data_IF_590974600482
#
_entry.id   IF_590974600482
#
_cell.length_a   1.000
_cell.length_b   1.000
_cell.length_c   1.000
_cell.angle_alpha   90.00
_cell.angle_beta   90.00
_cell.angle_gamma   90.00
#
_symmetry.space_group_name_H-M   'P 1'
#
loop_
_entity.id
_entity.type
_entity.pdbx_description
1 polymer ?
#
# COMPACT_ATOMS: atom_id res chain seq x y z
N UNK A 1 14.53 28.77 -31.47
CA UNK A 1 15.85 27.96 -32.08
C UNK A 1 15.92 27.40 -30.59
N UNK A 2 14.97 26.38 -30.03
CA UNK A 2 14.85 25.93 -28.70
C UNK A 2 16.48 25.03 -28.33
N UNK A 3 17.50 25.54 -28.13
CA UNK A 3 18.58 24.64 -27.41
C UNK A 3 18.00 23.89 -26.24
N UNK A 4 18.28 22.87 -26.63
CA UNK A 4 18.50 21.34 -25.92
C UNK A 4 19.52 21.48 -25.46
N UNK A 5 19.50 22.42 -24.09
CA UNK A 5 20.50 22.39 -23.14
C UNK A 5 21.47 20.95 -22.79
N UNK A 6 22.67 21.25 -23.09
CA UNK A 6 23.57 19.99 -23.07
C UNK A 6 23.22 19.49 -21.53
N UNK A 7 22.41 18.20 -21.12
CA UNK A 7 22.43 17.90 -19.80
C UNK A 7 24.00 17.31 -19.21
N UNK A 8 24.48 17.97 -18.36
CA UNK A 8 25.35 17.24 -17.78
C UNK A 8 25.40 15.45 -17.32
N UNK A 9 26.36 14.75 -18.23
CA UNK A 9 26.27 13.23 -17.79
C UNK A 9 26.02 12.56 -16.73
N UNK A 10 26.47 13.38 -15.76
CA UNK A 10 25.69 13.17 -14.25
C UNK A 10 24.42 13.00 -13.80
N UNK A 11 23.56 14.64 -14.70
CA UNK A 11 21.97 14.53 -14.10
C UNK A 11 21.61 13.93 -14.77
N UNK A 12 21.77 13.39 -16.39
CA UNK A 12 21.58 12.49 -17.25
C UNK A 12 21.36 10.62 -16.53
N UNK A 13 22.28 10.56 -15.86
CA UNK A 13 22.28 9.24 -15.23
C UNK A 13 21.44 9.66 -13.91
N UNK A 14 21.40 10.65 -13.52
CA UNK A 14 20.61 10.68 -11.56
C UNK A 14 19.44 10.72 -12.25
N UNK A 15 18.66 10.83 -13.21
CA UNK A 15 17.04 10.92 -13.84
C UNK A 15 16.69 9.83 -14.22
N UNK A 16 17.88 8.60 -15.23
CA UNK A 16 17.83 7.64 -15.53
C UNK A 16 17.73 6.96 -14.86
N UNK A 17 18.50 6.78 -13.21
CA UNK A 17 17.98 5.77 -12.52
C UNK A 17 16.95 6.11 -11.79
N UNK A 18 16.22 7.41 -11.42
CA UNK A 18 14.88 7.42 -10.93
C UNK A 18 13.85 7.09 -11.61
N UNK A 19 14.12 7.20 -12.93
CA UNK A 19 13.01 7.10 -13.86
C UNK A 19 13.32 5.28 -13.95
N UNK A 20 14.03 4.33 -13.81
CA UNK A 20 14.35 2.85 -13.70
C UNK A 20 13.23 2.65 -12.34
N UNK A 21 13.66 3.37 -11.33
CA UNK A 21 13.29 2.76 -9.79
C UNK A 21 11.64 3.13 -10.03
N UNK A 22 11.21 4.15 -10.31
CA UNK A 22 9.76 4.48 -10.55
C UNK A 22 8.97 3.26 -11.28
N UNK A 23 9.37 3.04 -12.76
CA UNK A 23 9.09 2.17 -13.72
C UNK A 23 9.11 1.00 -13.18
N UNK A 24 9.94 0.18 -12.36
CA UNK A 24 10.49 -0.76 -11.23
C UNK A 24 8.95 -0.90 -10.43
N UNK A 25 8.89 -0.07 -10.00
CA UNK A 25 7.85 0.12 -8.78
C UNK A 25 6.26 0.46 -9.68
N UNK A 26 6.22 1.30 -10.51
CA UNK A 26 4.57 1.07 -11.34
C UNK A 26 4.24 -0.34 -11.67
N UNK A 27 5.56 -1.16 -12.12
CA UNK A 27 5.25 -2.49 -12.69
C UNK A 27 4.97 -3.52 -11.63
N UNK A 28 5.77 -3.42 -10.33
CA UNK A 28 5.43 -4.15 -9.52
C UNK A 28 4.42 -4.07 -8.61
N UNK A 29 4.01 -2.72 -8.99
CA UNK A 29 2.77 -2.47 -8.23
C UNK A 29 1.50 -2.81 -9.09
N UNK A 30 1.27 -2.68 -10.58
CA UNK A 30 0.41 -3.19 -11.27
C UNK A 30 0.15 -4.66 -11.19
N UNK A 31 1.78 -5.10 -11.54
CA UNK A 31 2.04 -6.94 -10.96
C UNK A 31 0.93 -7.60 -10.01
N UNK A 32 1.34 -6.43 -9.21
CA UNK A 32 0.74 -7.19 -7.83
C UNK A 32 -1.09 -6.79 -7.41
N UNK A 33 -1.16 -5.77 -7.71
CA UNK A 33 -2.70 -5.32 -7.80
C UNK A 33 -3.22 -6.72 -9.21
N UNK A 34 -2.67 -6.76 -10.20
CA UNK A 34 -3.76 -7.42 -10.87
C UNK A 34 -3.10 -9.23 -10.67
N UNK A 35 -2.49 -9.73 -9.86
CA UNK A 35 -2.65 -11.05 -9.00
C UNK A 35 -3.22 -11.02 -8.31
N UNK A 36 -3.37 -9.79 -7.46
CA UNK A 36 -4.28 -9.67 -6.21
C UNK A 36 -6.05 -9.80 -7.02
N UNK A 37 -6.34 -8.97 -8.14
CA UNK A 37 -7.36 -9.38 -8.98
C UNK A 37 -8.08 -10.63 -9.16
N UNK A 38 -6.95 -10.99 -10.02
CA UNK A 38 -7.37 -12.48 -10.54
C UNK A 38 -7.07 -13.32 -9.68
N UNK A 39 -6.85 -13.43 -8.31
CA UNK A 39 -7.31 -14.47 -6.53
C UNK A 39 -8.24 -13.90 -5.88
N UNK A 40 -9.21 -13.12 -6.51
CA UNK A 40 -10.51 -13.04 -5.53
C UNK A 40 -11.57 -13.17 -6.26
N UNK A 41 -11.55 -14.35 -7.22
CA UNK A 41 -13.30 -14.63 -7.74
C UNK A 41 -14.01 -15.77 -6.88
N UNK A 42 -13.51 -15.76 -5.30
CA UNK A 42 -14.35 -16.35 -4.95
C UNK A 42 -16.12 -15.78 -4.63
N UNK A 43 -16.61 -16.63 -5.13
CA UNK A 43 -18.09 -16.44 -4.76
C UNK A 43 -18.69 -15.72 -4.07
N UNK A 44 -19.42 -14.75 -3.30
CA UNK A 44 -19.61 -14.37 -2.41
C UNK A 44 -20.44 -15.42 -1.82
N UNK A 45 -20.08 -15.86 -0.33
CA UNK A 45 -20.84 -16.87 0.49
C UNK A 45 -21.80 -15.42 0.69
N UNK A 46 -22.91 -16.62 1.09
CA UNK A 46 -23.86 -15.50 1.46
C UNK A 46 -24.07 -14.95 2.80
N UNK A 47 -24.44 -13.82 2.94
CA UNK A 47 -24.17 -13.27 4.20
C UNK A 47 -24.33 -14.40 5.46
N UNK A 48 -23.49 -13.99 6.72
CA UNK A 48 -23.08 -15.54 7.77
C UNK A 48 -24.87 -15.27 8.50
N UNK A 49 -25.03 -15.69 8.75
CA UNK A 49 -26.19 -16.00 10.11
C UNK A 49 -25.91 -15.15 11.23
N UNK A 50 -27.10 -14.07 11.69
CA UNK A 50 -26.53 -13.35 12.59
C UNK A 50 -25.98 -13.52 14.10
N UNK A 51 -26.15 -15.35 13.92
CA UNK A 51 -25.38 -15.56 15.15
C UNK A 51 -24.21 -16.48 15.28
N UNK A 52 -23.72 -16.58 14.19
CA UNK A 52 -21.89 -16.85 13.85
C UNK A 52 -21.21 -15.59 13.73
N UNK A 53 -20.40 -16.27 14.94
CA UNK A 53 -18.81 -15.73 14.86
C UNK A 53 -18.20 -16.10 13.56
N UNK A 54 -18.20 -14.77 12.89
CA UNK A 54 -17.80 -14.57 11.46
C UNK A 54 -16.50 -13.35 11.37
N UNK A 55 -15.43 -13.71 11.03
CA UNK A 55 -14.50 -12.65 10.41
C UNK A 55 -13.87 -12.74 9.04
N UNK A 56 -14.09 -11.93 8.94
CA UNK A 56 -13.73 -11.27 7.15
C UNK A 56 -11.88 -11.87 6.90
N UNK A 57 -12.01 -12.89 6.03
CA UNK A 57 -10.83 -13.01 5.32
C UNK A 57 -9.57 -11.75 5.36
N UNK A 58 -10.03 -10.75 4.82
CA UNK A 58 -9.85 -9.87 4.06
C UNK A 58 -8.95 -8.51 5.08
N UNK A 59 -10.17 -8.21 5.74
CA UNK A 59 -10.24 -6.60 6.94
C UNK A 59 -10.01 -7.23 8.04
N UNK A 60 -10.39 -8.48 8.18
CA UNK A 60 -10.34 -9.07 10.00
C UNK A 60 -11.34 -8.42 10.77
N UNK A 61 -12.39 -8.11 10.23
CA UNK A 61 -13.69 -7.27 10.78
C UNK A 61 -14.35 -8.37 11.22
N UNK A 62 -15.23 -8.54 12.37
CA UNK A 62 -16.02 -9.45 12.66
C UNK A 62 -17.19 -9.16 12.19
N UNK A 63 -18.35 -9.97 11.87
CA UNK A 63 -19.41 -9.53 11.31
C UNK A 63 -20.55 -9.32 12.22
N UNK A 64 -21.15 -7.76 11.79
CA UNK A 64 -21.46 -7.35 12.76
C UNK A 64 -23.32 -6.53 12.10
N UNK A 65 -24.39 -6.64 12.23
CA UNK A 65 -25.22 -6.22 11.69
C UNK A 65 -24.88 -4.68 10.87
N UNK A 66 -24.48 -3.85 11.59
CA UNK A 66 -23.82 -2.31 11.10
C UNK A 66 -22.50 -2.23 9.97
N UNK A 67 -22.08 -3.43 10.04
CA UNK A 67 -20.86 -3.95 9.12
C UNK A 67 -21.01 -3.55 7.54
N UNK A 68 -20.65 -2.93 6.79
CA UNK A 68 -21.00 -2.81 5.21
C UNK A 68 -20.71 -3.48 5.08
N UNK A 69 -21.30 -3.96 3.27
CA UNK A 69 -21.58 -4.90 2.76
C UNK A 69 -20.24 -4.66 1.92
N UNK A 70 -19.67 -3.64 1.55
CA UNK A 70 -18.36 -3.42 0.96
C UNK A 70 -17.43 -3.83 1.44
N UNK A 71 -16.23 -4.36 1.51
CA UNK A 71 -15.02 -4.71 1.79
C UNK A 71 -14.13 -4.08 1.28
N UNK A 72 -13.23 -3.25 2.45
CA UNK A 72 -12.45 -2.12 2.40
C UNK A 72 -10.61 -3.04 3.30
N UNK A 73 -9.68 -3.26 2.62
CA UNK A 73 -8.80 -3.93 2.77
C UNK A 73 -7.59 -3.57 2.13
N UNK A 74 -6.53 -3.92 3.39
CA UNK A 74 -4.52 -3.88 2.29
C UNK A 74 -4.78 -5.31 1.90
N UNK A 75 -4.41 -5.46 0.70
CA UNK A 75 -3.91 -7.24 0.27
C UNK A 75 -2.44 -7.21 0.45
N UNK A 76 -1.30 -6.43 1.20
CA UNK A 76 -0.17 -6.95 1.23
C UNK A 76 0.22 -6.66 2.90
N UNK A 77 1.43 -7.30 2.98
CA UNK A 77 1.52 -7.61 4.03
C UNK A 77 2.70 -5.74 5.02
N UNK A 78 2.21 -5.78 5.94
CA UNK A 78 2.92 -4.70 6.91
C UNK A 78 4.43 -5.08 6.62
N UNK A 79 5.40 -4.07 6.43
CA UNK A 79 7.04 -4.36 6.49
C UNK A 79 7.02 -2.59 6.93
N UNK A 80 8.31 -2.99 8.28
CA UNK A 80 8.91 -2.07 8.91
C UNK A 80 10.16 -1.97 7.55
N UNK A 81 9.97 -0.21 7.82
CA UNK A 81 10.97 0.05 7.13
C UNK A 81 11.97 1.28 7.81
N UNK A 82 13.00 1.41 7.61
CA UNK A 82 14.08 2.51 7.98
C UNK A 82 14.05 3.63 7.52
N UNK A 83 13.28 4.72 7.24
CA UNK A 83 13.90 6.72 6.68
C UNK A 83 14.27 6.99 7.40
N UNK A 84 15.22 7.88 6.61
CA UNK A 84 16.39 8.86 7.54
C UNK A 84 15.64 9.94 6.85
N UNK A 85 15.38 11.09 7.77
CA UNK A 85 15.10 12.63 7.45
C UNK A 85 15.96 13.36 7.81
N UNK A 86 16.01 14.23 6.94
CA UNK A 86 17.10 15.19 7.18
C UNK A 86 16.27 16.37 8.06
N UNK A 87 16.15 16.80 9.41
CA UNK A 87 15.83 17.71 10.11
C UNK A 87 16.94 19.23 10.00
N UNK A 88 16.84 20.27 11.22
CA UNK A 88 17.46 21.30 11.11
C UNK A 88 17.19 21.57 12.62
N UNK A 89 18.74 22.19 13.55
CA UNK A 89 18.40 22.36 15.05
C UNK A 89 18.42 23.79 14.85
N UNK A 90 17.72 24.20 16.08
CA UNK A 90 17.27 25.63 16.41
C UNK A 90 18.44 26.37 15.59
N UNK A 91 19.52 26.40 15.83
CA UNK A 91 20.62 27.14 15.19
C UNK A 91 21.15 26.56 13.31
N UNK A 92 20.21 25.99 13.13
CA UNK A 92 20.17 25.74 11.01
C UNK A 92 20.85 24.64 11.28
N UNK A 93 21.32 23.79 11.91
CA UNK A 93 22.58 23.04 11.21
C UNK A 93 21.83 21.52 11.20
N UNK A 94 22.17 20.94 9.71
CA UNK A 94 21.99 19.81 9.22
C UNK A 94 21.54 18.66 10.42
N UNK A 95 20.65 17.76 10.63
CA UNK A 95 20.82 16.46 11.31
C UNK A 95 20.17 15.38 10.58
N UNK A 96 20.70 14.03 10.95
CA UNK A 96 19.53 12.98 10.29
C UNK A 96 18.84 12.60 11.54
N UNK A 97 17.68 12.20 11.05
CA UNK A 97 16.92 11.42 12.26
C UNK A 97 16.27 10.32 11.14
N UNK A 98 17.14 8.72 12.05
CA UNK A 98 16.28 7.90 11.70
C UNK A 98 15.08 7.61 12.36
N UNK A 99 13.86 7.06 11.21
CA UNK A 99 12.75 6.43 11.90
C UNK A 99 12.22 5.39 11.25
N UNK A 100 12.29 4.23 11.60
CA UNK A 100 11.29 3.03 11.78
C UNK A 100 10.03 3.28 11.31
N UNK A 101 9.23 3.15 10.34
CA UNK A 101 7.92 3.61 10.29
C UNK A 101 7.04 1.52 9.22
N UNK A 102 5.75 1.36 10.22
CA UNK A 102 5.14 0.33 9.76
C UNK A 102 4.61 0.44 8.33
N UNK A 103 4.72 0.08 7.08
CA UNK A 103 4.00 0.40 5.64
C UNK A 103 3.61 -0.54 5.22
N UNK A 104 2.30 -0.41 4.37
CA UNK A 104 1.26 -1.72 3.81
C UNK A 104 2.88 -1.75 2.53
N UNK A 105 2.75 -3.08 1.88
CA UNK A 105 3.34 -3.42 0.49
C UNK A 105 2.83 -3.18 -0.35
N UNK A 106 0.94 -3.34 -0.24
CA UNK A 106 0.29 -2.98 -1.10
C UNK A 106 -0.21 -1.18 -1.85
N UNK A 107 0.03 -0.65 -0.68
CA UNK A 107 0.42 0.90 -0.81
C UNK A 107 1.38 1.94 -0.36
N UNK A 108 1.98 3.34 -0.43
CA UNK A 108 2.75 3.79 0.41
C UNK A 108 2.40 4.32 1.74
N UNK A 109 1.00 3.72 1.97
CA UNK A 109 0.49 4.23 3.27
C UNK A 109 0.90 4.03 4.63
N UNK A 110 0.98 4.55 5.92
CA UNK A 110 1.40 3.88 7.17
C UNK A 110 0.41 3.27 8.02
N UNK A 111 0.90 2.39 8.74
CA UNK A 111 0.03 1.63 9.47
C UNK A 111 -0.65 2.57 10.99
N UNK A 112 -2.04 2.63 11.23
CA UNK A 112 -3.11 1.95 10.65
C UNK A 112 -3.58 2.79 9.72
N UNK A 113 -3.79 2.79 8.90
CA UNK A 113 -4.55 3.39 7.76
C UNK A 113 -6.00 2.71 6.78
N UNK A 114 -6.51 3.09 6.32
CA UNK A 114 -7.70 2.29 5.94
C UNK A 114 -7.61 1.44 4.61
N UNK A 115 -7.72 0.71 4.34
CA UNK A 115 -7.51 -0.70 3.20
C UNK A 115 -7.55 0.52 1.70
N UNK A 116 -6.40 -0.15 1.29
CA UNK A 116 -6.00 0.46 -0.17
C UNK A 116 -6.90 -0.09 -1.59
N UNK A 117 -7.66 -1.55 -1.07
CA UNK A 117 -8.52 -2.09 -1.91
C UNK A 117 -10.04 -2.78 -1.68
N UNK A 118 -10.39 -2.60 -2.74
CA UNK A 118 -12.01 -2.80 -2.29
C UNK A 118 -12.52 -4.19 -2.71
N UNK A 119 -13.36 -4.79 -2.18
CA UNK A 119 -14.13 -6.06 -2.58
C UNK A 119 -16.06 -5.70 -2.57
N UNK A 120 -16.42 -6.31 -3.19
CA UNK A 120 -17.92 -6.07 -3.97
C UNK A 120 -18.97 -6.82 -2.46
N UNK A 121 -18.24 -7.89 -1.66
CA UNK A 121 -18.83 -8.60 -0.59
C UNK A 121 -17.39 -9.03 0.71
N UNK A 122 -18.06 -8.68 1.81
CA UNK A 122 -16.92 -9.70 2.95
C UNK A 122 -16.11 -10.93 2.80
N UNK A 123 -15.67 -11.73 2.46
CA UNK A 123 -15.21 -12.97 2.39
C UNK A 123 -15.18 -13.61 4.28
N UNK A 124 -15.94 -14.04 4.17
CA UNK A 124 -16.79 -14.28 6.01
C UNK A 124 -16.19 -15.79 5.96
N UNK A 125 -15.14 -16.14 7.10
CA UNK A 125 -15.03 -17.48 7.48
C UNK A 125 -15.76 -17.68 8.80
N UNK A 126 -16.28 -18.77 9.01
CA UNK A 126 -17.10 -19.28 10.38
C UNK A 126 -15.60 -19.21 11.30
N UNK A 127 -15.76 -19.01 12.48
CA UNK A 127 -14.94 -19.14 13.59
C UNK A 127 -14.91 -20.55 13.83
#
# INVERSE_FOLDING_TARGET
>A
MLMIAALPEGRLRALLARLATTIERAIVHELRHNHLRKKKYVAPLSAPPPDAAAVCANCRKTATPATPTQCTFHPGDIEERVFEFLSRTPEGRPFAIRRTLAMWTCCAEDYPTVGCAEAAAHLWLAA
#
